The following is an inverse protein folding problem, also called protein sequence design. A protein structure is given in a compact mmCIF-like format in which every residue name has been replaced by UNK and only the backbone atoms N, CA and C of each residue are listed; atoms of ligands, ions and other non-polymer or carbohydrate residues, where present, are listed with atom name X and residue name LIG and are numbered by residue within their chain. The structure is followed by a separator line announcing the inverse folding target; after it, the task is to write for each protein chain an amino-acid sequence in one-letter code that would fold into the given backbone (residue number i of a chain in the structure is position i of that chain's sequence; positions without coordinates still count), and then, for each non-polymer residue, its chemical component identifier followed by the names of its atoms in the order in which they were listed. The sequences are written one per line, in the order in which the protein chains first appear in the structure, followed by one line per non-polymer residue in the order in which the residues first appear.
data_IF_891226195835
#
_entry.id   IF_891226195835
#
_cell.length_a   1.000
_cell.length_b   1.000
_cell.length_c   1.000
_cell.angle_alpha   90.00
_cell.angle_beta   90.00
_cell.angle_gamma   90.00
#
_symmetry.space_group_name_H-M   'P 1'
#
loop_
_entity.id
_entity.type
_entity.pdbx_description
1 polymer ?
#
# COMPACT_ATOMS: atom_id res chain seq x y z
N UNK A 1 -41.31 14.47 2.00
CA UNK A 1 -40.36 13.00 2.45
C UNK A 1 -38.88 12.98 2.33
N UNK A 2 -38.39 13.58 2.72
CA UNK A 2 -36.66 13.60 2.96
C UNK A 2 -36.06 12.47 3.87
N UNK A 3 -35.09 11.93 2.97
CA UNK A 3 -34.28 10.67 3.80
C UNK A 3 -33.09 11.40 4.24
N UNK A 4 -33.39 11.04 5.58
CA UNK A 4 -32.15 11.48 6.43
C UNK A 4 -30.64 10.80 6.22
N UNK A 5 -29.94 11.40 5.51
CA UNK A 5 -28.58 10.85 5.53
C UNK A 5 -27.56 11.03 6.71
N UNK A 6 -27.69 10.08 7.77
CA UNK A 6 -27.07 9.75 9.05
C UNK A 6 -25.21 9.58 8.29
N UNK A 7 -25.12 11.02 8.58
CA UNK A 7 -23.42 11.01 8.41
C UNK A 7 -22.82 10.68 9.39
N UNK A 8 -22.03 9.50 9.33
CA UNK A 8 -21.55 8.84 10.66
C UNK A 8 -20.30 9.88 10.68
N UNK A 9 -20.16 10.23 11.66
CA UNK A 9 -19.00 11.32 12.74
C UNK A 9 -17.37 11.02 11.46
N UNK A 10 -17.37 12.07 11.28
CA UNK A 10 -16.35 12.87 10.66
C UNK A 10 -15.41 13.61 11.84
N UNK A 11 -14.54 13.94 11.90
CA UNK A 11 -13.51 14.78 12.72
C UNK A 11 -12.78 14.73 14.05
N UNK A 12 -12.38 13.93 14.00
CA UNK A 12 -11.37 13.40 15.53
C UNK A 12 -9.65 13.22 14.54
N UNK A 13 -9.76 12.31 13.06
CA UNK A 13 -8.60 11.48 12.64
C UNK A 13 -7.99 12.91 11.77
N UNK A 14 -6.54 13.09 11.98
CA UNK A 14 -5.82 13.36 10.74
C UNK A 14 -6.18 13.19 9.35
N UNK A 15 -5.80 13.86 8.62
CA UNK A 15 -5.94 13.67 7.23
C UNK A 15 -5.52 12.70 6.75
N UNK A 16 -5.92 11.32 6.11
CA UNK A 16 -4.81 10.32 6.04
C UNK A 16 -3.51 10.06 5.36
N UNK A 17 -3.00 11.35 4.42
CA UNK A 17 -1.71 11.76 4.50
C UNK A 17 -1.05 11.91 5.29
N UNK A 18 -1.67 12.85 6.26
CA UNK A 18 -1.23 13.10 7.74
C UNK A 18 -0.73 12.27 8.45
N UNK A 19 -1.71 10.93 8.39
CA UNK A 19 -1.49 9.64 9.15
C UNK A 19 -0.76 8.80 9.11
N UNK A 20 -0.71 8.49 7.74
CA UNK A 20 0.38 7.46 6.84
C UNK A 20 1.96 8.50 6.96
N UNK A 21 1.81 9.83 7.47
CA UNK A 21 3.48 10.52 7.25
C UNK A 21 4.05 9.79 8.64
N UNK A 22 3.52 9.58 9.64
CA UNK A 22 3.97 8.92 10.88
C UNK A 22 4.07 7.53 11.22
N UNK A 23 3.63 6.81 9.82
CA UNK A 23 3.33 5.26 9.91
C UNK A 23 5.14 4.90 9.79
N UNK A 24 5.21 3.24 9.60
CA UNK A 24 6.59 2.78 9.19
C UNK A 24 6.00 3.01 7.80
N UNK A 25 7.07 3.30 6.89
CA UNK A 25 6.93 2.91 5.48
C UNK A 25 8.25 2.33 5.14
N UNK A 26 7.45 1.07 4.61
CA UNK A 26 8.45 0.28 3.70
C UNK A 26 8.44 0.35 1.98
N UNK A 27 9.51 0.44 1.29
CA UNK A 27 9.46 0.35 -0.20
C UNK A 27 9.48 -0.36 -1.06
N UNK A 28 8.34 -1.22 -1.59
CA UNK A 28 9.02 -2.39 -2.39
C UNK A 28 8.78 -2.31 -3.66
N UNK A 29 9.70 -3.13 -4.32
CA UNK A 29 9.54 -2.66 -5.87
C UNK A 29 8.92 -3.50 -6.58
N UNK A 30 8.23 -3.54 -7.66
CA UNK A 30 7.56 -4.22 -8.60
C UNK A 30 7.96 -3.95 -9.83
N UNK A 31 8.26 -5.34 -10.69
CA UNK A 31 8.31 -5.64 -12.27
C UNK A 31 6.73 -4.70 -12.65
N UNK A 32 7.56 -3.80 -13.60
CA UNK A 32 6.37 -2.80 -14.45
C UNK A 32 5.14 -3.35 -14.72
N UNK A 33 3.63 -3.02 -14.83
CA UNK A 33 2.93 -3.64 -14.76
C UNK A 33 1.77 -2.62 -15.82
N UNK A 34 0.60 -3.06 -16.40
CA UNK A 34 -0.34 -2.03 -16.43
C UNK A 34 -0.64 -0.87 -15.50
N UNK A 35 -0.28 -0.10 -15.27
CA UNK A 35 -0.39 1.15 -14.05
C UNK A 35 -2.26 1.25 -13.53
N UNK A 36 -2.44 1.92 -14.60
CA UNK A 36 -3.89 2.39 -14.42
C UNK A 36 -4.94 1.55 -14.17
N UNK A 37 -4.71 0.09 -15.29
CA UNK A 37 -5.18 -0.74 -14.62
C UNK A 37 -5.19 -1.44 -12.60
N UNK A 38 -3.93 -1.61 -12.30
CA UNK A 38 -3.40 -1.57 -10.82
C UNK A 38 -4.42 -0.67 -10.35
N UNK A 39 -4.09 0.45 -10.65
CA UNK A 39 -5.00 1.67 -9.70
C UNK A 39 -6.19 1.31 -9.73
N UNK A 40 -6.78 0.82 -10.70
CA UNK A 40 -8.36 0.39 -10.67
C UNK A 40 -9.11 -0.75 -10.08
N UNK A 41 -8.20 -1.60 -10.15
CA UNK A 41 -8.22 -3.53 -9.22
C UNK A 41 -7.91 -2.92 -7.71
N UNK A 42 -7.17 -2.16 -7.37
CA UNK A 42 -6.91 -1.61 -6.12
C UNK A 42 -7.91 -0.78 -5.33
N UNK A 43 -8.71 0.01 -5.97
CA UNK A 43 -10.00 0.71 -5.39
C UNK A 43 -11.40 -0.55 -5.03
N UNK A 44 -11.07 -1.76 -5.70
CA UNK A 44 -12.05 -2.62 -5.64
C UNK A 44 -11.77 -3.73 -4.74
N UNK A 45 -10.32 -4.07 -4.84
CA UNK A 45 -9.66 -5.47 -3.99
C UNK A 45 -7.97 -4.90 -3.77
N UNK A 46 -7.72 -5.37 -2.65
CA UNK A 46 -6.07 -5.11 -1.97
C UNK A 46 -5.53 -6.39 -2.49
N UNK A 47 -6.15 -7.44 -2.79
CA UNK A 47 -5.49 -8.58 -3.57
C UNK A 47 -5.16 -8.68 -4.66
N UNK A 48 -5.28 -7.65 -5.46
CA UNK A 48 -4.34 -6.96 -6.91
C UNK A 48 -2.95 -6.81 -6.08
N UNK A 49 -2.51 -6.84 -5.16
CA UNK A 49 -0.72 -6.45 -4.71
C UNK A 49 -0.57 -7.71 -5.15
N UNK A 50 -1.30 -8.61 -4.76
CA UNK A 50 -0.90 -10.37 -4.89
C UNK A 50 -0.14 -10.84 -6.28
N UNK A 51 -0.52 -10.19 -7.21
CA UNK A 51 -0.47 -10.50 -8.82
C UNK A 51 1.11 -9.94 -8.99
N UNK A 52 1.25 -8.59 -8.34
CA UNK A 52 2.63 -8.21 -8.73
C UNK A 52 3.82 -8.99 -8.34
N UNK A 53 4.70 -8.98 -9.06
CA UNK A 53 6.13 -9.54 -9.05
C UNK A 53 7.20 -8.53 -8.48
N UNK A 54 7.52 -9.13 -7.16
CA UNK A 54 8.31 -7.73 -6.71
C UNK A 54 9.67 -8.55 -7.33
N UNK A 55 10.75 -7.10 -7.18
CA UNK A 55 12.07 -7.48 -8.27
C UNK A 55 13.10 -6.90 -6.81
N UNK A 56 14.50 -7.17 -6.96
CA UNK A 56 15.51 -5.86 -6.44
C UNK A 56 15.19 -5.17 -7.64
N UNK A 57 15.73 -3.62 -6.97
CA UNK A 57 15.73 -2.45 -7.30
C UNK A 57 16.85 -2.09 -8.54
N UNK A 58 17.71 -2.88 -7.49
CA UNK A 58 18.90 -3.07 -8.98
C UNK A 58 18.78 -3.60 -10.43
N UNK A 59 17.71 -4.71 -10.54
CA UNK A 59 17.77 -5.55 -11.33
C UNK A 59 16.66 -5.01 -12.51
N UNK A 60 16.13 -3.63 -11.81
CA UNK A 60 15.19 -3.27 -13.08
C UNK A 60 16.14 -1.61 -13.78
N UNK A 61 16.37 -1.64 -15.13
CA UNK A 61 16.92 -0.34 -15.11
C UNK A 61 15.64 0.42 -16.07
N UNK A 62 14.80 -0.02 -16.51
CA UNK A 62 13.88 1.04 -17.79
C UNK A 62 12.18 0.88 -17.19
N UNK A 63 11.66 0.51 -16.41
CA UNK A 63 10.43 1.19 -15.72
C UNK A 63 9.86 0.14 -14.74
N UNK A 64 9.81 0.47 -13.63
CA UNK A 64 8.78 -0.52 -12.27
C UNK A 64 7.92 0.09 -11.93
N UNK A 65 7.17 -0.25 -10.75
CA UNK A 65 6.66 0.16 -9.66
C UNK A 65 6.80 0.17 -8.31
N UNK A 66 6.83 1.28 -8.42
CA UNK A 66 7.44 1.04 -6.48
C UNK A 66 6.26 1.58 -5.21
N UNK A 67 5.89 0.38 -4.63
CA UNK A 67 4.82 0.66 -3.51
C UNK A 67 5.65 1.18 -2.42
N UNK A 68 5.00 1.87 -1.99
CA UNK A 68 5.02 2.83 -0.39
C UNK A 68 3.64 2.04 0.90
N UNK A 69 4.61 0.73 1.17
CA UNK A 69 3.57 0.31 2.31
C UNK A 69 3.59 1.01 3.42
N UNK A 70 2.74 1.81 4.25
CA UNK A 70 2.77 2.05 5.37
C UNK A 70 1.78 1.35 6.42
N UNK A 71 2.76 1.04 7.67
CA UNK A 71 2.24 -0.15 8.63
C UNK A 71 2.07 0.81 9.75
N UNK A 72 0.93 0.51 11.06
CA UNK A 72 1.43 0.63 12.30
C UNK A 72 2.37 -0.49 12.35
N UNK A 73 2.63 -0.25 13.67
CA UNK A 73 3.89 -0.95 14.28
C UNK A 73 3.50 -2.66 14.51
N UNK A 74 1.88 -2.53 14.69
CA UNK A 74 1.13 -4.46 15.60
C UNK A 74 0.71 -4.50 13.63
N UNK A 75 0.60 -3.60 12.61
CA UNK A 75 0.17 -4.06 11.21
C UNK A 75 -1.56 -3.85 11.48
N UNK A 76 -2.42 -3.26 12.66
CA UNK A 76 -3.18 -3.19 13.05
C UNK A 76 -4.14 -2.23 11.75
N UNK A 77 -3.20 -1.73 10.99
CA UNK A 77 -3.61 -0.78 9.82
C UNK A 77 -2.23 -0.32 9.08
N UNK A 78 -3.42 -0.77 7.69
CA UNK A 78 -1.52 -0.59 6.75
C UNK A 78 -2.36 -0.03 5.56
N UNK A 79 -1.53 0.91 4.60
CA UNK A 79 -1.93 1.69 3.83
C UNK A 79 -0.92 1.34 2.37
N UNK A 80 -0.78 1.28 1.23
CA UNK A 80 -0.02 1.56 -0.28
C UNK A 80 -0.40 2.89 -0.68
N UNK A 81 0.52 3.28 -1.11
CA UNK A 81 0.89 3.92 -2.36
C UNK A 81 1.90 3.67 -3.28
N UNK A 82 1.47 3.79 -4.65
CA UNK A 82 1.94 3.15 -6.04
C UNK A 82 2.75 4.31 -6.47
N UNK A 83 3.92 4.64 -6.88
CA UNK A 83 4.58 5.11 -7.73
C UNK A 83 4.86 4.46 -9.39
N UNK A 84 4.79 5.41 -10.13
CA UNK A 84 5.38 4.48 -11.29
C UNK A 84 6.46 5.38 -12.17
N UNK A 85 7.64 4.74 -12.14
CA UNK A 85 8.94 5.34 -13.06
C UNK A 85 9.29 4.62 -14.00
N UNK A 86 9.35 5.73 -15.04
CA UNK A 86 10.46 5.30 -16.57
C UNK A 86 11.36 6.05 -16.43
N UNK A 87 12.56 5.63 -16.73
CA UNK A 87 13.95 6.02 -16.80
C UNK A 87 14.25 6.52 -15.38
N UNK A 88 14.17 6.54 -14.49
CA UNK A 88 14.52 7.21 -13.24
C UNK A 88 13.90 8.12 -13.29
N UNK A 89 12.16 8.37 -13.66
CA UNK A 89 11.38 9.61 -13.37
C UNK A 89 10.14 8.91 -13.45
N UNK A 90 9.84 9.75 -12.24
CA UNK A 90 8.59 9.18 -11.80
C UNK A 90 7.45 9.61 -12.45
N UNK A 91 6.46 8.84 -13.32
CA UNK A 91 5.43 8.87 -14.42
C UNK A 91 3.91 9.15 -13.73
N UNK A 92 3.78 8.41 -12.78
CA UNK A 92 2.71 7.96 -12.25
C UNK A 92 2.89 7.71 -10.63
N UNK A 93 1.19 8.25 -10.01
CA UNK A 93 1.41 8.95 -9.05
C UNK A 93 -0.50 8.22 -8.60
N UNK A 94 -0.05 7.07 -7.52
CA UNK A 94 -1.88 6.30 -7.32
C UNK A 94 -2.26 7.13 -6.13
N UNK A 95 -3.66 7.08 -6.03
CA UNK A 95 -4.63 7.19 -4.31
C UNK A 95 -3.60 6.33 -3.13
N UNK A 96 -4.02 6.34 -2.22
CA UNK A 96 -3.70 5.80 -1.17
C UNK A 96 -4.68 4.63 -0.85
N UNK A 97 -4.31 3.63 -0.69
CA UNK A 97 -5.57 2.34 -0.62
C UNK A 97 -5.19 1.74 0.80
N UNK A 98 -6.27 1.37 1.24
CA UNK A 98 -6.42 0.70 2.32
C UNK A 98 -5.80 -1.16 1.72
N UNK A 99 -4.60 -1.57 3.03
CA UNK A 99 -4.46 -2.82 2.80
C UNK A 99 -4.65 -3.80 3.90
N UNK A 100 -5.62 -5.07 3.60
CA UNK A 100 -5.75 -5.85 5.26
C UNK A 100 -4.39 -6.27 5.48
N UNK A 101 -4.84 -7.03 6.87
CA UNK A 101 -3.23 -6.92 7.74
C UNK A 101 -2.84 -8.17 6.97
N UNK A 102 -3.52 -9.54 6.17
CA UNK A 102 -3.08 -10.75 5.62
C UNK A 102 -2.18 -10.56 4.78
N UNK A 103 -2.78 -9.24 3.28
CA UNK A 103 -2.42 -9.15 1.84
C UNK A 103 -0.69 -8.19 2.68
N UNK A 104 -0.92 -7.37 3.45
CA UNK A 104 0.48 -7.05 3.96
C UNK A 104 1.39 -7.68 4.50
N UNK A 105 1.26 -8.51 5.41
CA UNK A 105 2.30 -9.43 5.64
C UNK A 105 2.83 -10.52 4.50
N UNK A 106 1.84 -10.77 3.36
CA UNK A 106 2.31 -11.83 2.71
C UNK A 106 3.30 -10.92 1.42
N UNK A 107 2.83 -10.06 1.27
CA UNK A 107 3.84 -9.08 0.48
C UNK A 107 5.05 -8.89 0.71
N UNK A 108 5.14 -8.57 2.13
CA UNK A 108 6.66 -8.18 2.73
C UNK A 108 7.38 -9.69 2.63
N UNK A 109 6.76 -10.73 3.02
CA UNK A 109 7.48 -12.09 3.22
C UNK A 109 7.61 -12.48 1.74
N UNK A 110 6.75 -11.81 0.12
CA UNK A 110 7.82 -11.73 -1.03
C UNK A 110 9.34 -11.14 -1.09
N UNK A 111 9.16 -10.35 -0.40
CA UNK A 111 10.12 -9.82 -0.27
C UNK A 111 11.69 -10.00 0.60
N UNK A 112 11.10 -11.33 1.70
CA UNK A 112 11.95 -12.03 2.51
C UNK A 112 11.69 -10.86 4.11
N UNK A 113 10.66 -10.21 4.20
CA UNK A 113 10.67 -9.76 5.50
C UNK A 113 9.03 -10.54 6.45
N UNK A 114 9.97 -10.70 7.13
CA UNK A 114 9.24 -11.71 8.04
C UNK A 114 8.29 -11.19 9.24
N UNK A 115 7.45 -11.41 9.35
CA UNK A 115 6.80 -10.69 10.43
C UNK A 115 5.99 -11.54 11.53
N UNK A 116 6.07 -11.60 12.51
CA UNK A 116 5.30 -12.18 13.88
C UNK A 116 4.28 -11.57 14.37
N UNK A 117 3.32 -11.83 13.66
CA UNK A 117 1.84 -11.30 14.19
C UNK A 117 1.58 -11.17 15.68
N UNK A 118 1.98 -12.77 16.23
CA UNK A 118 1.65 -12.89 17.76
C UNK A 118 2.26 -12.08 18.69
N UNK A 119 3.43 -11.50 18.39
CA UNK A 119 4.78 -10.64 19.11
C UNK A 119 3.91 -9.40 18.59
N UNK A 120 3.34 -8.68 17.95
CA UNK A 120 3.19 -7.44 17.89
C UNK A 120 1.72 -7.09 18.55
N UNK A 121 1.07 -7.85 18.65
CA UNK A 121 -0.29 -7.65 19.70
C UNK A 121 0.30 -7.41 21.14
N UNK A 122 1.17 -8.18 21.43
CA UNK A 122 1.70 -8.04 23.24
C UNK A 122 1.97 -6.83 23.34
N UNK A 123 2.01 -5.94 22.70
CA UNK A 123 2.63 -4.49 23.39
C UNK A 123 1.09 -3.46 23.32
#
# INVERSE_FOLDING_TARGET
MFSLFRKKSADNDPPLKKRVEKMKCRKIYFVDDDFDRLCTEMKTDCKALMRLKPVNYYAIKNSYIMGMLYSEEDFSENFIQFLHFESERQTGKSDIFSVDTETAVKILAKVGIMIDLKKTQQK
#
